data_IF_293775739909
#
_entry.id   IF_293775739909
#
_cell.length_a   1.000
_cell.length_b   1.000
_cell.length_c   1.000
_cell.angle_alpha   90.00
_cell.angle_beta   90.00
_cell.angle_gamma   90.00
#
_symmetry.space_group_name_H-M   'P 1'
#
loop_
_entity.id
_entity.type
_entity.pdbx_description
1 polymer ?
#
# COMPACT_ATOMS: atom_id res chain seq x y z
N UNK A 1 0.83 25.88 8.99
CA UNK A 1 1.87 24.93 8.95
C UNK A 1 2.42 24.55 7.17
N UNK A 2 3.48 24.74 6.78
CA UNK A 2 4.05 24.64 5.06
C UNK A 2 3.91 23.16 5.09
N UNK A 3 2.71 22.54 4.23
CA UNK A 3 2.97 21.18 3.49
C UNK A 3 4.38 21.05 2.66
N UNK A 4 4.98 19.81 3.20
CA UNK A 4 6.19 19.41 2.44
C UNK A 4 6.11 19.18 1.32
N UNK A 5 7.24 19.32 0.94
CA UNK A 5 7.59 19.11 -0.67
C UNK A 5 8.45 18.11 -0.69
N UNK A 6 8.48 17.65 -2.21
CA UNK A 6 9.09 16.49 -2.23
C UNK A 6 10.30 17.42 -2.64
N UNK A 7 11.45 16.93 -2.64
CA UNK A 7 12.82 17.54 -3.29
C UNK A 7 12.63 17.02 -4.58
N UNK A 8 13.74 17.73 -5.32
CA UNK A 8 14.38 16.97 -6.28
C UNK A 8 15.25 15.98 -6.61
N UNK A 9 15.71 15.25 -5.72
CA UNK A 9 16.40 14.10 -5.02
C UNK A 9 15.49 13.22 -4.74
N UNK A 10 14.29 13.49 -4.42
CA UNK A 10 13.10 12.56 -3.75
C UNK A 10 13.59 11.07 -4.89
N UNK A 11 13.21 9.92 -4.25
CA UNK A 11 13.19 8.86 -4.98
C UNK A 11 11.59 8.59 -5.36
N UNK A 12 11.48 8.36 -6.70
CA UNK A 12 10.35 8.47 -7.34
C UNK A 12 10.25 7.15 -7.98
N UNK A 13 8.26 7.03 -7.88
CA UNK A 13 8.07 5.01 -8.15
C UNK A 13 6.95 5.64 -8.91
N UNK A 14 6.09 5.15 -9.86
CA UNK A 14 5.45 5.39 -10.32
C UNK A 14 4.74 4.06 -10.03
N UNK A 15 3.45 4.24 -9.60
CA UNK A 15 2.55 3.29 -9.02
C UNK A 15 1.02 3.51 -9.87
N UNK A 16 -0.12 2.36 -9.46
CA UNK A 16 -1.47 2.59 -9.55
C UNK A 16 -2.27 2.95 -8.04
N UNK A 17 -3.70 3.08 -8.24
CA UNK A 17 -4.32 3.49 -7.15
C UNK A 17 -4.92 2.46 -6.73
N UNK A 18 -4.66 2.49 -5.06
CA UNK A 18 -5.02 1.05 -4.75
C UNK A 18 -6.31 0.71 -4.65
N UNK A 19 -7.40 1.21 -5.07
CA UNK A 19 -8.93 1.04 -5.11
C UNK A 19 -9.26 0.67 -6.23
N UNK A 20 -10.53 1.41 -6.89
CA UNK A 20 -11.11 0.82 -7.36
C UNK A 20 -10.60 0.71 -8.78
N UNK A 21 -11.28 -0.17 -10.20
CA UNK A 21 -10.93 -1.14 -11.06
C UNK A 21 -10.79 0.56 -12.07
N UNK A 22 -10.65 1.57 -12.05
CA UNK A 22 -10.13 2.54 -12.64
C UNK A 22 -8.86 2.83 -12.98
N UNK A 23 -8.03 2.13 -12.21
CA UNK A 23 -6.58 2.27 -11.94
C UNK A 23 -5.99 3.27 -12.31
N UNK A 24 -6.26 4.59 -11.76
CA UNK A 24 -5.60 5.65 -12.05
C UNK A 24 -4.31 5.85 -11.51
N UNK A 25 -3.57 6.41 -12.40
CA UNK A 25 -1.60 6.02 -12.21
C UNK A 25 -1.52 7.39 -11.12
N UNK A 26 -0.63 6.86 -10.26
CA UNK A 26 0.20 8.18 -9.16
C UNK A 26 1.32 7.77 -9.49
N UNK A 27 2.37 8.91 -8.72
CA UNK A 27 3.75 8.65 -8.46
C UNK A 27 4.21 9.13 -6.79
N UNK A 28 4.88 8.12 -6.59
CA UNK A 28 5.02 8.00 -5.40
C UNK A 28 6.22 8.96 -5.23
N UNK A 29 6.45 9.60 -4.22
CA UNK A 29 7.74 10.49 -3.99
C UNK A 29 8.48 9.73 -2.60
N UNK A 30 9.82 9.56 -2.59
CA UNK A 30 9.90 9.42 -0.57
C UNK A 30 11.13 10.30 -0.54
N UNK A 31 11.79 10.50 0.83
CA UNK A 31 12.57 11.29 0.85
C UNK A 31 12.58 11.40 2.33
N UNK A 32 14.56 11.70 2.69
CA UNK A 32 14.47 11.95 4.37
C UNK A 32 13.15 13.28 4.46
N UNK A 33 12.65 12.89 6.01
CA UNK A 33 12.21 14.17 7.12
C UNK A 33 13.21 15.22 7.46
N UNK A 34 12.93 16.38 7.04
CA UNK A 34 13.84 17.52 6.98
C UNK A 34 14.27 18.20 5.92
N UNK A 35 14.43 16.85 4.85
CA UNK A 35 14.96 17.46 3.55
C UNK A 35 14.46 17.95 2.65
N UNK A 36 13.20 18.61 3.16
CA UNK A 36 11.96 18.93 2.32
C UNK A 36 12.51 20.09 0.81
N UNK A 37 11.52 20.07 0.18
CA UNK A 37 11.93 20.97 -1.17
C UNK A 37 11.52 22.35 -0.96
N UNK A 38 11.49 23.22 -1.56
CA UNK A 38 11.12 24.56 -1.64
C UNK A 38 9.94 24.59 -2.70
N UNK A 39 9.12 25.93 -2.55
CA UNK A 39 7.73 26.45 -3.36
C UNK A 39 8.19 26.87 -4.56
N UNK A 40 9.70 27.14 -5.17
CA UNK A 40 9.65 26.90 -6.34
C UNK A 40 9.72 26.12 -7.16
N UNK A 41 9.45 26.31 -8.16
CA UNK A 41 8.83 24.79 -9.98
C UNK A 41 10.46 23.97 -9.77
N UNK A 42 11.09 24.87 -9.69
CA UNK A 42 12.69 24.13 -9.78
C UNK A 42 13.62 23.58 -8.14
N UNK A 43 13.04 24.24 -7.22
CA UNK A 43 13.18 23.23 -5.99
C UNK A 43 12.70 22.33 -5.56
N UNK A 44 11.65 21.60 -6.14
CA UNK A 44 10.76 21.04 -6.26
C UNK A 44 10.16 19.49 -7.05
N UNK A 45 10.06 18.21 -6.69
CA UNK A 45 10.11 17.11 -7.73
C UNK A 45 8.92 17.26 -8.11
N UNK A 46 8.13 18.03 -8.25
CA UNK A 46 6.51 18.14 -8.50
C UNK A 46 6.84 19.20 -10.15
N UNK A 47 7.70 20.12 -10.14
CA UNK A 47 7.88 21.19 -10.68
C UNK A 47 6.83 22.06 -11.38
N UNK A 48 6.24 22.24 -9.82
CA UNK A 48 5.13 23.36 -9.69
C UNK A 48 5.04 24.51 -8.82
N UNK A 49 4.94 25.83 -9.44
CA UNK A 49 4.72 27.07 -8.37
C UNK A 49 3.88 27.04 -7.58
N UNK A 50 4.49 27.02 -5.98
CA UNK A 50 3.46 27.18 -5.04
C UNK A 50 3.60 28.42 -3.99
N UNK A 51 4.70 29.31 -4.94
CA UNK A 51 4.68 30.34 -4.65
C UNK A 51 3.84 31.54 -4.95
N UNK A 52 2.90 31.35 -5.64
CA UNK A 52 1.16 31.78 -6.18
C UNK A 52 -0.12 30.97 -6.18
N UNK A 53 -0.82 31.36 -5.92
CA UNK A 53 -2.23 30.70 -5.77
C UNK A 53 -2.92 30.04 -6.82
N UNK A 54 -2.53 28.48 -6.65
CA UNK A 54 -3.28 27.64 -7.44
C UNK A 54 -4.81 28.16 -8.19
N UNK A 55 -5.42 28.19 -9.81
CA UNK A 55 -6.22 28.07 -9.75
C UNK A 55 -7.28 26.90 -10.09
N UNK A 56 -8.79 26.58 -9.92
CA UNK A 56 -9.20 25.80 -9.25
C UNK A 56 -8.91 24.17 -10.50
N UNK A 57 -7.97 23.98 -11.11
CA UNK A 57 -7.50 23.42 -12.11
C UNK A 57 -5.96 23.06 -12.07
N UNK A 58 -5.28 23.69 -10.85
CA UNK A 58 -4.09 23.56 -10.34
C UNK A 58 -3.71 22.39 -9.75
N UNK A 59 -2.62 21.84 -9.81
CA UNK A 59 -1.76 20.54 -9.14
C UNK A 59 -2.62 20.35 -7.56
N UNK A 60 -3.26 19.14 -7.90
CA UNK A 60 -3.65 18.49 -6.30
C UNK A 60 -3.47 18.67 -4.94
N UNK A 61 -2.15 19.03 -4.97
CA UNK A 61 -1.18 18.87 -3.74
C UNK A 61 -1.85 19.17 -2.60
N UNK A 62 -2.07 17.98 -1.67
CA UNK A 62 -2.70 18.88 -0.34
C UNK A 62 -2.12 17.49 0.81
N UNK A 63 -2.81 17.46 1.60
CA UNK A 63 -2.72 17.17 3.13
C UNK A 63 -2.33 15.48 3.48
N UNK A 64 -3.66 15.12 2.74
CA UNK A 64 -3.97 13.32 2.08
C UNK A 64 -2.70 13.11 1.42
N UNK A 65 -2.35 13.91 0.51
CA UNK A 65 -1.49 13.23 -0.61
C UNK A 65 0.15 13.01 -0.03
N UNK A 66 0.80 13.50 1.19
CA UNK A 66 1.78 13.47 2.13
C UNK A 66 1.79 13.03 3.85
N UNK A 67 2.54 12.49 3.78
CA UNK A 67 2.82 11.90 5.46
C UNK A 67 4.40 11.10 5.64
N UNK A 68 4.24 11.00 6.71
CA UNK A 68 5.87 10.13 7.80
C UNK A 68 5.44 9.12 7.54
N UNK A 69 6.67 8.53 7.25
CA UNK A 69 6.36 7.15 7.87
C UNK A 69 8.34 6.53 8.52
N UNK A 70 7.67 5.82 9.21
CA UNK A 70 9.04 5.41 9.83
C UNK A 70 9.36 3.84 9.10
N UNK A 71 11.11 3.69 8.66
CA UNK A 71 11.11 2.89 8.41
C UNK A 71 12.59 2.46 8.62
N UNK A 72 13.34 1.35 8.79
CA UNK A 72 14.58 0.89 9.01
C UNK A 72 15.56 1.72 8.90
N UNK A 73 16.07 2.62 7.65
CA UNK A 73 16.87 3.88 7.46
C UNK A 73 15.95 4.93 8.07
N UNK A 74 15.19 5.23 9.08
CA UNK A 74 14.99 6.55 9.67
C UNK A 74 13.30 6.87 9.43
N UNK A 75 13.17 8.24 9.58
CA UNK A 75 11.82 8.69 9.30
C UNK A 75 11.84 9.12 7.56
N UNK A 76 10.76 8.72 7.03
CA UNK A 76 10.75 9.35 5.70
C UNK A 76 9.40 10.14 4.92
N UNK A 77 9.32 10.76 4.37
CA UNK A 77 8.07 11.70 3.63
C UNK A 77 7.77 10.58 2.85
N UNK A 78 6.63 10.28 2.60
CA UNK A 78 6.09 9.79 1.51
C UNK A 78 4.60 10.60 1.06
N UNK A 79 5.28 10.89 -0.22
CA UNK A 79 4.12 11.74 -1.45
C UNK A 79 3.30 10.75 -2.20
N UNK A 80 1.81 10.54 -2.39
CA UNK A 80 0.98 9.93 -3.90
C UNK A 80 -0.10 10.50 -4.19
N UNK A 81 0.99 10.92 -5.73
CA UNK A 81 -0.05 12.08 -6.24
C UNK A 81 -0.10 11.41 -7.07
N UNK A 82 -1.77 12.17 -8.19
CA UNK A 82 -1.92 11.69 -9.35
C UNK A 82 -0.49 12.27 -10.54
N UNK A 83 -0.26 11.49 -10.98
CA UNK A 83 0.35 11.57 -12.22
C UNK A 83 -0.01 12.67 -13.60
N UNK A 84 1.08 13.15 -13.90
CA UNK A 84 0.61 14.52 -14.50
C UNK A 84 0.36 14.55 -16.34
N UNK A 85 1.17 13.21 -16.53
CA UNK A 85 1.68 12.52 -17.63
C UNK A 85 0.30 11.07 -17.85
N UNK A 86 -0.38 11.07 -17.06
CA UNK A 86 -1.62 9.88 -17.03
C UNK A 86 -2.50 10.46 -18.04
N UNK A 87 -2.69 8.95 -18.95
CA UNK A 87 -4.07 9.25 -20.08
C UNK A 87 -4.80 8.67 -19.28
N UNK A 88 -5.28 7.83 -18.41
CA UNK A 88 -6.24 7.50 -17.49
C UNK A 88 -7.00 9.01 -16.82
N UNK A 89 -6.28 9.02 -15.68
CA UNK A 89 -6.77 10.12 -14.67
C UNK A 89 -5.75 11.59 -15.26
N UNK A 90 -6.29 11.71 -16.59
CA UNK A 90 -5.70 13.26 -17.09
C UNK A 90 -5.99 14.35 -16.02
N UNK A 91 -5.03 15.85 -16.56
CA UNK A 91 -5.12 16.74 -15.59
C UNK A 91 -4.78 16.50 -14.01
N UNK A 92 -4.53 15.36 -13.54
CA UNK A 92 -3.71 15.01 -12.38
C UNK A 92 -5.12 14.94 -11.21
N UNK A 93 -6.39 14.53 -12.04
CA UNK A 93 -7.33 14.35 -11.53
C UNK A 93 -7.10 13.07 -10.87
N UNK A 94 -8.42 13.08 -9.44
CA UNK A 94 -8.06 11.81 -8.52
C UNK A 94 -9.59 11.38 -7.83
N UNK A 95 -9.81 10.78 -7.62
CA UNK A 95 -10.84 10.40 -6.61
C UNK A 95 -10.66 10.75 -4.78
N UNK A 96 -11.61 11.03 -4.18
CA UNK A 96 -11.05 10.97 -2.84
C UNK A 96 -10.61 10.18 -1.83
N UNK A 97 -10.70 8.75 -2.96
CA UNK A 97 -9.63 7.28 -1.91
C UNK A 97 -8.33 7.75 -2.65
N UNK A 98 -8.38 7.82 -3.98
CA UNK A 98 -6.76 8.00 -4.59
C UNK A 98 -6.03 9.04 -3.83
N UNK A 99 -6.63 10.32 -4.15
CA UNK A 99 -5.65 11.33 -2.65
C UNK A 99 -5.59 11.13 -1.58
N UNK A 100 -5.67 9.89 -1.23
CA UNK A 100 -5.38 9.24 0.71
C UNK A 100 -4.26 8.26 0.11
N UNK A 101 -3.94 8.04 -1.18
CA UNK A 101 -3.32 6.68 -1.06
C UNK A 101 -1.91 6.82 -0.32
N UNK A 102 -1.18 7.96 0.12
CA UNK A 102 -0.31 8.10 0.82
C UNK A 102 -0.97 8.43 2.77
N UNK A 103 -1.69 8.67 3.10
CA UNK A 103 -2.26 7.70 4.06
C UNK A 103 -2.62 6.47 4.70
N UNK A 104 -2.66 5.36 3.35
CA UNK A 104 -2.40 4.24 3.80
C UNK A 104 -1.35 3.26 4.03
N UNK A 105 -0.22 4.26 3.76
CA UNK A 105 0.95 3.83 4.57
C UNK A 105 0.99 3.52 5.42
N UNK A 106 2.17 2.57 6.24
CA UNK A 106 2.17 2.10 7.81
C UNK A 106 2.87 2.77 8.59
N UNK A 107 2.39 3.14 9.82
CA UNK A 107 2.99 4.17 10.87
C UNK A 107 2.54 3.81 12.07
N UNK A 108 3.30 3.75 12.99
CA UNK A 108 2.75 3.37 14.51
C UNK A 108 2.09 4.57 15.22
N UNK A 109 2.48 6.00 13.94
CA UNK A 109 1.57 7.04 14.94
C UNK A 109 0.32 7.21 14.63
N UNK A 110 -0.06 6.47 13.26
CA UNK A 110 -1.75 6.84 13.04
C UNK A 110 -2.32 5.35 12.88
N UNK A 111 -3.57 5.33 12.66
CA UNK A 111 -4.57 4.20 12.50
C UNK A 111 -4.16 3.05 11.89
N UNK A 112 -3.12 3.11 10.77
CA UNK A 112 -2.64 2.33 10.41
C UNK A 112 -1.69 1.50 10.75
N UNK A 113 -0.97 1.74 12.32
CA UNK A 113 0.05 1.09 13.30
C UNK A 113 -1.08 -0.01 13.78
N UNK A 114 -2.63 -0.03 13.97
CA UNK A 114 -3.09 -1.31 13.67
C UNK A 114 -3.03 -2.10 12.77
N UNK A 115 -2.24 -2.55 11.55
CA UNK A 115 -1.65 -3.23 10.96
C UNK A 115 -0.95 -4.37 11.67
N UNK A 116 -1.54 -5.59 11.39
CA UNK A 116 -0.77 -7.43 11.62
C UNK A 116 0.42 -7.24 11.37
N UNK A 117 1.52 -6.93 12.28
CA UNK A 117 2.89 -7.27 12.49
C UNK A 117 3.63 -8.32 12.48
N UNK A 118 2.69 -9.17 13.13
CA UNK A 118 3.58 -10.65 13.41
C UNK A 118 2.10 -11.68 13.48
N UNK A 119 2.59 -12.90 12.79
CA UNK A 119 1.45 -14.07 13.24
C UNK A 119 0.62 -14.04 14.61
N UNK A 120 -0.14 -14.41 14.62
CA UNK A 120 -1.23 -14.84 16.17
C UNK A 120 -1.54 -16.00 16.18
N UNK A 121 -1.71 -16.60 17.10
CA UNK A 121 -2.64 -18.15 17.01
C UNK A 121 -3.53 -18.10 18.27
N UNK A 122 -4.53 -18.27 17.87
CA UNK A 122 -5.58 -18.51 19.12
C UNK A 122 -5.27 -19.68 20.57
N UNK A 123 -5.44 -19.53 21.31
CA UNK A 123 -4.95 -20.22 22.69
C UNK A 123 -5.83 -19.98 23.84
N UNK A 124 -6.73 -21.55 23.90
CA UNK A 124 -7.72 -20.66 24.57
C UNK A 124 -8.60 -19.49 23.98
N UNK A 125 -9.24 -18.47 25.06
CA UNK A 125 -10.25 -17.33 24.97
C UNK A 125 -9.16 -16.29 23.89
N UNK A 126 -7.52 -16.46 23.94
CA UNK A 126 -6.64 -15.43 23.85
C UNK A 126 -6.31 -15.35 22.43
N UNK A 127 -5.60 -14.62 21.14
CA UNK A 127 -4.69 -14.42 19.98
C UNK A 127 -3.39 -13.85 20.48
N UNK A 128 -2.41 -15.35 20.76
CA UNK A 128 -1.11 -15.10 21.09
C UNK A 128 -0.15 -14.85 20.05
N UNK A 129 0.58 -13.97 20.11
CA UNK A 129 1.92 -13.88 19.03
C UNK A 129 2.91 -14.95 18.87
N UNK A 130 2.97 -15.59 17.72
CA UNK A 130 4.04 -16.49 17.38
C UNK A 130 4.88 -16.27 16.23
N UNK A 131 5.85 -17.39 15.98
CA UNK A 131 6.80 -16.99 14.92
C UNK A 131 6.24 -17.21 13.53
N UNK A 132 7.08 -17.08 12.36
CA UNK A 132 6.04 -17.65 11.30
C UNK A 132 6.61 -18.78 11.09
N UNK A 133 7.38 -19.63 11.44
CA UNK A 133 8.05 -21.26 11.51
C UNK A 133 6.69 -21.79 12.27
N UNK A 134 6.47 -21.53 13.77
CA UNK A 134 5.04 -22.14 14.49
C UNK A 134 3.71 -21.44 13.56
N UNK A 135 3.67 -20.52 13.33
CA UNK A 135 2.61 -20.17 12.25
C UNK A 135 2.09 -21.09 10.88
N UNK A 136 3.26 -21.39 10.12
CA UNK A 136 3.12 -22.05 9.28
C UNK A 136 3.10 -23.60 9.16
N UNK A 137 4.32 -24.30 10.44
CA UNK A 137 3.47 -25.49 10.74
C UNK A 137 2.49 -25.92 10.98
N UNK A 138 1.73 -24.92 12.17
CA UNK A 138 0.55 -25.85 12.58
C UNK A 138 -0.38 -25.56 11.84
N UNK A 139 -0.55 -24.75 10.53
CA UNK A 139 -1.33 -24.70 9.27
C UNK A 139 -1.64 -25.57 8.09
N UNK A 140 0.14 -26.21 8.01
CA UNK A 140 0.76 -27.11 7.23
C UNK A 140 0.25 -28.57 7.74
N UNK A 141 0.25 -28.79 9.26
CA UNK A 141 -0.42 -30.25 9.74
C UNK A 141 -1.42 -30.16 9.92
N UNK A 142 -2.01 -29.26 10.14
CA UNK A 142 -3.64 -29.05 10.28
C UNK A 142 -4.12 -29.39 8.49
N UNK A 143 -4.03 -28.36 7.55
CA UNK A 143 -4.28 -28.62 6.06
C UNK A 143 -3.91 -30.34 5.55
N UNK A 144 -2.90 -30.83 5.77
CA UNK A 144 -2.66 -32.12 5.69
C UNK A 144 -3.17 -33.28 6.06
N UNK A 145 -3.13 -32.76 7.28
CA UNK A 145 -4.00 -33.87 7.99
C UNK A 145 -5.41 -33.73 8.32
N UNK A 146 -5.72 -33.43 7.79
CA UNK A 146 -7.58 -32.77 7.55
C UNK A 146 -7.62 -33.25 5.93
N UNK A 147 -7.05 -32.76 5.13
CA UNK A 147 -6.56 -33.46 3.38
C UNK A 147 -6.63 -35.42 3.74
N UNK A 148 -5.84 -35.81 4.29
CA UNK A 148 -5.48 -37.00 4.07
C UNK A 148 -6.37 -38.42 5.17
N UNK A 149 -6.97 -37.62 6.00
CA UNK A 149 -8.51 -38.16 6.70
C UNK A 149 -9.49 -38.04 6.13
N UNK A 150 -9.76 -36.91 5.71
CA UNK A 150 -11.03 -36.54 4.97
C UNK A 150 -11.48 -36.12 3.29
N UNK A 151 -10.15 -36.52 2.62
CA UNK A 151 -10.13 -35.46 1.37
C UNK A 151 -9.54 -34.03 1.35
N UNK A 152 -9.86 -33.81 -0.13
CA UNK A 152 -9.04 -32.43 -0.34
C UNK A 152 -10.47 -31.48 0.00
N UNK A 153 -11.42 -32.02 -0.43
CA UNK A 153 -13.01 -31.34 -0.26
C UNK A 153 -13.03 -30.86 0.94
N UNK A 154 -12.94 -31.64 2.27
CA UNK A 154 -13.04 -31.27 3.41
C UNK A 154 -12.17 -29.92 4.20
N UNK A 155 -11.42 -29.04 2.97
CA UNK A 155 -10.66 -27.85 3.20
C UNK A 155 -11.28 -26.63 2.59
N UNK A 156 -11.98 -25.30 3.10
CA UNK A 156 -12.98 -24.36 2.27
C UNK A 156 -11.60 -23.13 2.74
N UNK A 157 -11.60 -22.75 1.49
CA UNK A 157 -11.07 -21.84 1.18
C UNK A 157 -12.25 -20.31 0.60
N UNK A 158 -11.32 -18.55 1.40
CA UNK A 158 -12.64 -18.15 1.21
C UNK A 158 -11.09 -16.86 0.21
N UNK A 159 -10.98 -17.17 -0.67
CA UNK A 159 -9.67 -15.63 -1.50
C UNK A 159 -10.26 -14.64 -1.98
N UNK A 160 -9.51 -13.33 -2.19
CA UNK A 160 -10.18 -12.77 -3.10
C UNK A 160 -9.49 -13.38 -4.53
N UNK A 161 -10.17 -12.68 -5.63
CA UNK A 161 -9.97 -12.95 -6.84
C UNK A 161 -9.75 -12.17 -7.85
N UNK A 162 -9.85 -10.36 -7.23
CA UNK A 162 -9.29 -9.29 -8.21
C UNK A 162 -7.89 -8.59 -8.57
N UNK A 163 -7.96 -7.61 -8.76
CA UNK A 163 -6.94 -6.66 -9.35
C UNK A 163 -6.47 -6.16 -7.74
N UNK A 164 -5.35 -4.92 -8.20
CA UNK A 164 -5.03 -4.17 -7.16
C UNK A 164 -4.62 -4.06 -5.52
N UNK A 165 -5.19 -3.42 -4.62
CA UNK A 165 -4.50 -3.61 -3.18
C UNK A 165 -5.64 -5.17 -2.48
N UNK A 166 -4.70 -5.72 -2.21
CA UNK A 166 -5.11 -7.40 -1.54
C UNK A 166 -5.05 -8.04 -3.03
N UNK A 167 -5.12 -8.28 -4.27
CA UNK A 167 -5.15 -8.74 -5.24
C UNK A 167 -3.78 -8.53 -5.97
N UNK A 168 -3.79 -9.27 -7.59
CA UNK A 168 -3.12 -8.64 -8.01
C UNK A 168 -2.75 -10.11 -8.93
N UNK A 169 -1.67 -10.37 -10.03
CA UNK A 169 -1.48 -11.32 -10.80
C UNK A 169 -0.67 -11.84 -9.48
N UNK A 170 0.29 -11.65 -9.40
CA UNK A 170 1.47 -12.38 -8.29
C UNK A 170 0.69 -13.26 -7.41
N UNK A 171 -0.89 -12.30 -6.53
CA UNK A 171 -1.31 -12.31 -5.38
C UNK A 171 -2.13 -14.22 -5.53
N UNK A 172 -3.32 -13.79 -6.81
CA UNK A 172 -3.99 -14.63 -7.57
C UNK A 172 -3.42 -16.13 -7.90
N UNK A 173 -2.01 -15.93 -8.35
CA UNK A 173 -1.30 -17.47 -9.02
C UNK A 173 -1.00 -17.91 -7.42
N UNK A 174 0.30 -16.95 -6.76
CA UNK A 174 0.11 -17.92 -5.75
C UNK A 174 -1.38 -18.40 -5.17
N UNK A 175 -1.86 -18.02 -4.99
CA UNK A 175 -3.16 -18.71 -4.18
C UNK A 175 -3.85 -19.72 -5.00
N UNK A 176 -4.10 -19.69 -5.99
CA UNK A 176 -4.62 -20.52 -7.04
C UNK A 176 -3.93 -21.86 -7.07
N UNK A 177 -2.71 -21.43 -7.52
CA UNK A 177 -1.65 -22.36 -6.97
C UNK A 177 -1.36 -23.81 -5.92
N UNK A 178 -1.71 -23.00 -4.82
CA UNK A 178 -1.97 -23.92 -3.22
C UNK A 178 -2.97 -24.45 -3.51
N UNK A 179 -4.16 -23.87 -3.96
CA UNK A 179 -5.32 -24.32 -3.47
C UNK A 179 -5.97 -25.08 -4.84
N UNK A 180 -5.63 -25.16 -5.99
CA UNK A 180 -6.36 -26.05 -6.88
C UNK A 180 -5.53 -26.84 -7.27
N UNK A 181 -3.96 -26.43 -7.19
CA UNK A 181 -2.96 -27.40 -7.94
C UNK A 181 -2.45 -28.21 -6.64
N UNK A 182 -2.23 -27.45 -5.42
CA UNK A 182 -1.08 -28.05 -4.13
C UNK A 182 -2.27 -28.92 -3.72
N UNK A 183 -2.80 -28.26 -2.87
CA UNK A 183 -4.23 -28.85 -2.11
C UNK A 183 -5.44 -29.83 -2.80
N UNK A 184 -5.32 -29.35 -4.37
CA UNK A 184 -6.72 -29.97 -5.01
C UNK A 184 -8.06 -29.96 -4.00
N UNK A 185 -7.85 -28.74 -3.80
CA UNK A 185 -9.54 -28.01 -3.33
C UNK A 185 -10.10 -27.45 -4.13
#
# INVERSE_FOLDING_TARGET
MSLPLPPRDAVVRRTVCQFCNVGCDYVAYTWDEGRDGGPAPYDNALGVDFREPRGAYGHPYGPTMVTTVETRAGRRRVAVVPASDSDINRRCDHSARGGANALTTWSRRRRTGERLTRPLLRVGDALVPVTWEEATDVLARVLVGVRERHGADAICAKAFDHGGGGGGFENNFAVGKLLFTALGT
#
